data_IF_771461303393
#
_entry.id   IF_771461303393
#
_cell.length_a   1.000
_cell.length_b   1.000
_cell.length_c   1.000
_cell.angle_alpha   90.00
_cell.angle_beta   90.00
_cell.angle_gamma   90.00
#
_symmetry.space_group_name_H-M   'P 1'
#
loop_
_entity.id
_entity.type
_entity.pdbx_description
1 polymer ?
#
# COMPACT_ATOMS: atom_id res chain seq x y z
N UNK A 1 38.18 6.81 19.91
CA UNK A 1 37.29 5.54 18.79
C UNK A 1 35.76 6.02 18.73
N UNK A 2 35.95 6.60 17.38
CA UNK A 2 34.46 6.66 17.23
C UNK A 2 32.92 6.27 17.36
N UNK A 3 32.15 7.00 17.76
CA UNK A 3 30.70 6.17 17.72
C UNK A 3 29.93 5.77 16.79
N UNK A 4 29.01 4.53 16.71
CA UNK A 4 28.65 4.67 14.56
C UNK A 4 27.97 5.97 14.50
N UNK A 5 28.11 6.49 12.98
CA UNK A 5 27.27 7.54 13.19
C UNK A 5 25.49 6.99 12.71
N UNK A 6 24.59 7.92 13.16
CA UNK A 6 22.87 7.99 12.95
C UNK A 6 22.80 8.55 11.86
N UNK A 7 23.34 7.71 10.78
CA UNK A 7 22.60 8.73 9.04
C UNK A 7 21.56 9.03 9.13
N UNK A 8 21.16 10.58 9.02
CA UNK A 8 19.88 10.87 9.30
C UNK A 8 18.46 10.92 8.04
N UNK A 9 17.25 9.95 8.85
CA UNK A 9 15.90 10.56 8.54
C UNK A 9 16.25 11.62 7.16
N UNK A 10 15.64 11.70 5.82
CA UNK A 10 15.13 12.79 4.97
C UNK A 10 14.29 13.74 5.54
N UNK A 11 13.91 15.02 5.26
CA UNK A 11 13.17 15.90 5.65
C UNK A 11 11.80 15.76 5.96
N UNK A 12 11.34 14.87 5.23
CA UNK A 12 9.32 14.83 5.13
C UNK A 12 9.16 14.41 6.67
N UNK A 13 9.81 13.59 7.18
CA UNK A 13 9.81 12.38 8.21
C UNK A 13 10.03 13.08 9.66
N UNK A 14 11.02 13.89 9.40
CA UNK A 14 11.92 14.58 10.80
C UNK A 14 10.65 16.06 11.01
N UNK A 15 10.23 16.61 10.29
CA UNK A 15 9.23 17.35 10.32
C UNK A 15 7.99 17.18 11.41
N UNK A 16 7.50 15.81 10.97
CA UNK A 16 6.48 15.32 11.44
C UNK A 16 6.68 14.49 12.67
N UNK A 17 8.16 14.17 13.34
CA UNK A 17 8.52 13.97 14.34
C UNK A 17 8.54 15.51 15.18
N UNK A 18 8.74 16.03 14.67
CA UNK A 18 9.31 17.64 15.78
C UNK A 18 7.60 18.30 16.02
N UNK A 19 6.53 18.08 15.24
CA UNK A 19 5.43 18.71 15.34
C UNK A 19 4.85 17.84 16.05
N UNK A 20 4.71 16.62 16.30
CA UNK A 20 3.78 15.80 17.05
C UNK A 20 4.64 15.61 18.73
N UNK A 21 5.33 16.41 18.88
CA UNK A 21 5.66 16.66 20.54
C UNK A 21 5.92 17.65 20.93
N UNK A 22 4.90 18.53 22.13
CA UNK A 22 4.02 17.31 23.25
C UNK A 22 2.74 17.49 22.94
N UNK A 23 1.26 17.61 22.07
CA UNK A 23 0.21 17.77 22.96
C UNK A 23 -0.14 16.39 23.96
N UNK A 24 0.96 16.53 25.42
CA UNK A 24 0.30 15.43 26.14
C UNK A 24 -0.41 16.10 27.07
N UNK A 25 -2.14 15.62 27.32
CA UNK A 25 -2.40 16.04 27.89
C UNK A 25 -2.91 14.63 29.08
N UNK A 26 -2.64 15.30 30.23
CA UNK A 26 -2.43 14.67 31.43
C UNK A 26 -3.17 13.65 31.95
N UNK A 27 -3.15 12.34 31.65
CA UNK A 27 -3.77 11.52 32.49
C UNK A 27 -4.05 11.25 34.24
N UNK A 28 -5.00 11.21 34.21
CA UNK A 28 -5.38 11.55 35.96
C UNK A 28 -5.72 9.97 35.99
N UNK A 29 -4.64 9.29 37.15
CA UNK A 29 -4.79 7.87 37.12
C UNK A 29 -6.10 6.99 38.19
N UNK A 30 -6.39 6.13 37.59
CA UNK A 30 -6.50 5.46 39.08
C UNK A 30 -5.85 3.78 38.57
N UNK A 31 -5.53 3.43 39.80
CA UNK A 31 -4.42 1.97 40.21
C UNK A 31 -5.58 0.47 40.08
N UNK A 32 -4.97 -0.64 39.70
CA UNK A 32 -5.47 -1.72 40.01
C UNK A 32 -5.26 -2.87 39.45
N UNK A 33 -5.17 -3.91 39.57
CA UNK A 33 -3.78 -4.73 39.02
C UNK A 33 -4.35 -5.80 38.19
N UNK A 34 -3.05 -6.13 37.53
CA UNK A 34 -2.72 -7.10 36.47
C UNK A 34 -3.84 -8.09 36.37
N UNK A 35 -4.27 -8.39 34.79
CA UNK A 35 -4.47 -9.74 34.41
C UNK A 35 -3.85 -9.90 33.06
N UNK A 36 -3.26 -11.08 32.70
CA UNK A 36 -2.36 -11.34 31.35
C UNK A 36 -3.49 -11.90 30.46
N UNK A 37 -3.46 -11.86 29.37
CA UNK A 37 -4.14 -12.04 27.92
C UNK A 37 -4.09 -10.12 27.67
N UNK A 38 -3.37 -9.67 27.06
CA UNK A 38 -3.88 -8.91 26.01
C UNK A 38 -3.09 -8.55 24.80
N UNK A 39 -3.28 -9.84 23.86
CA UNK A 39 -3.41 -9.42 22.38
C UNK A 39 -4.16 -8.24 21.73
N UNK A 40 -3.53 -7.59 21.56
CA UNK A 40 -3.79 -5.97 20.93
C UNK A 40 -4.86 -6.06 19.47
N UNK A 41 -6.11 -6.06 19.96
CA UNK A 41 -7.06 -6.55 18.77
C UNK A 41 -6.47 -5.37 17.60
N UNK A 42 -6.12 -6.06 16.18
CA UNK A 42 -6.62 -5.25 14.96
C UNK A 42 -8.15 -5.29 15.31
N UNK A 43 -8.91 -4.03 15.64
CA UNK A 43 -10.25 -4.21 14.88
C UNK A 43 -10.72 -4.38 13.40
N UNK A 44 -10.40 -5.74 13.17
CA UNK A 44 -10.48 -6.21 11.70
C UNK A 44 -11.95 -5.95 11.11
N UNK A 45 -12.34 -5.03 10.58
CA UNK A 45 -13.64 -4.88 9.77
C UNK A 45 -13.89 -6.43 8.96
N UNK A 46 -14.55 -6.98 9.29
CA UNK A 46 -15.01 -8.52 8.35
C UNK A 46 -16.11 -7.56 7.78
N UNK A 47 -16.33 -8.67 6.45
CA UNK A 47 -17.26 -7.84 5.39
C UNK A 47 -17.77 -8.95 4.73
N UNK A 48 -18.89 -9.29 5.27
CA UNK A 48 -19.74 -10.76 4.46
C UNK A 48 -20.50 -10.92 3.49
N UNK A 49 -20.43 -11.29 2.40
CA UNK A 49 -20.86 -10.88 1.19
C UNK A 49 -20.82 -11.79 -0.08
N UNK A 50 -22.00 -12.69 -0.68
CA UNK A 50 -21.83 -13.47 -2.02
C UNK A 50 -20.60 -13.36 -3.51
N UNK A 51 -20.34 -14.00 -3.99
CA UNK A 51 -19.46 -14.63 -5.06
C UNK A 51 -19.29 -13.18 -6.25
N UNK A 52 -17.60 -13.57 -5.53
CA UNK A 52 -16.64 -12.63 -6.55
C UNK A 52 -17.12 -11.10 -7.15
N UNK A 53 -18.25 -10.56 -7.08
CA UNK A 53 -18.54 -9.84 -7.24
C UNK A 53 -18.81 -9.07 -5.79
N UNK A 54 -19.82 -9.65 -5.01
CA UNK A 54 -20.23 -9.04 -3.24
C UNK A 54 -18.76 -8.55 -2.70
N UNK A 55 -17.95 -9.46 -2.85
CA UNK A 55 -16.57 -9.21 -1.92
C UNK A 55 -16.05 -8.07 -1.93
N UNK A 56 -16.28 -7.73 -3.69
CA UNK A 56 -15.52 -6.35 -4.65
C UNK A 56 -16.32 -5.37 -3.91
N UNK A 57 -17.80 -5.64 -3.94
CA UNK A 57 -18.77 -4.57 -3.91
C UNK A 57 -18.80 -4.00 -2.48
N UNK A 58 -18.97 -4.78 -1.89
CA UNK A 58 -18.45 -4.45 -0.72
C UNK A 58 -16.92 -4.16 0.10
N UNK A 59 -16.22 -4.42 0.03
CA UNK A 59 -14.82 -3.27 -0.41
C UNK A 59 -15.32 -2.31 -0.92
N UNK A 60 -15.85 -2.07 -1.99
CA UNK A 60 -16.10 -0.91 -2.56
C UNK A 60 -16.91 0.14 -2.02
N UNK A 61 -17.71 -0.77 -1.26
CA UNK A 61 -18.59 0.36 -0.61
C UNK A 61 -18.09 0.77 0.58
N UNK A 62 -17.59 0.12 1.39
CA UNK A 62 -16.34 0.05 2.10
C UNK A 62 -15.65 1.54 2.16
N UNK A 63 -14.57 1.54 0.79
CA UNK A 63 -14.18 2.45 0.48
C UNK A 63 -15.25 3.68 0.01
N UNK A 64 -15.69 4.02 -0.77
CA UNK A 64 -16.76 4.65 -1.24
C UNK A 64 -17.18 5.21 0.41
N UNK A 65 -17.23 4.91 1.56
CA UNK A 65 -17.95 5.44 2.42
C UNK A 65 -16.32 6.05 3.11
N UNK A 66 -14.98 5.92 3.20
CA UNK A 66 -14.10 6.86 3.32
C UNK A 66 -14.18 8.31 3.12
N UNK A 67 -13.39 8.80 3.78
CA UNK A 67 -12.86 10.19 3.56
C UNK A 67 -12.31 10.49 2.38
N UNK A 68 -12.57 11.65 1.36
CA UNK A 68 -11.68 11.85 0.40
C UNK A 68 -10.73 12.17 0.42
N UNK A 69 -9.59 11.36 0.56
CA UNK A 69 -8.22 11.27 1.36
C UNK A 69 -7.22 11.23 -0.02
N UNK A 70 -6.12 11.69 -0.12
CA UNK A 70 -5.37 10.72 -1.40
C UNK A 70 -4.95 9.71 -1.28
N UNK A 71 -5.01 8.91 -1.64
CA UNK A 71 -4.79 7.40 -1.65
C UNK A 71 -3.88 6.71 -2.67
N UNK A 72 -2.71 6.21 -2.02
CA UNK A 72 -1.79 5.06 -3.00
C UNK A 72 -2.25 3.82 -2.87
N UNK A 73 -2.32 3.09 -3.61
CA UNK A 73 -2.64 1.59 -3.58
C UNK A 73 -1.40 0.83 -4.17
N UNK A 74 -0.61 0.09 -3.41
CA UNK A 74 0.81 -0.55 -3.43
C UNK A 74 -0.08 -1.81 -3.41
N UNK A 75 0.18 -2.27 -4.61
CA UNK A 75 0.66 -4.10 -5.36
C UNK A 75 1.99 -4.74 -5.24
N UNK A 76 2.23 -5.95 -4.17
CA UNK A 76 3.31 -6.21 -4.04
C UNK A 76 2.80 -7.41 -4.50
N UNK A 77 3.09 -8.25 -5.42
CA UNK A 77 2.69 -9.98 -5.21
C UNK A 77 3.65 -10.65 -5.32
N UNK A 78 5.05 -10.35 -4.94
CA UNK A 78 6.26 -11.19 -4.33
C UNK A 78 5.82 -11.16 -2.84
N UNK A 79 5.33 -9.89 -1.91
CA UNK A 79 5.20 -9.82 -0.89
C UNK A 79 6.31 -9.55 -0.19
N UNK A 80 7.37 -8.95 -0.92
CA UNK A 80 8.65 -8.55 -0.28
C UNK A 80 8.73 -7.49 0.78
N UNK A 81 8.14 -6.21 0.17
CA UNK A 81 8.33 -4.72 0.63
C UNK A 81 7.04 -4.73 1.13
N UNK A 82 5.25 -5.20 1.13
CA UNK A 82 4.59 -4.58 1.17
C UNK A 82 4.18 -4.33 3.27
N UNK A 83 4.41 -5.46 3.42
CA UNK A 83 4.34 -5.93 4.81
C UNK A 83 5.24 -4.96 5.93
N UNK A 84 5.92 -5.29 5.33
CA UNK A 84 7.62 -4.08 5.96
C UNK A 84 7.60 -2.77 5.74
N UNK A 85 7.04 -2.05 4.87
CA UNK A 85 6.68 -0.90 4.57
C UNK A 85 5.20 -0.48 5.21
N UNK A 86 4.01 -1.36 5.32
CA UNK A 86 2.90 -0.54 6.23
C UNK A 86 3.85 -0.59 7.88
N UNK A 87 4.29 -1.66 8.09
CA UNK A 87 5.09 -1.47 9.34
C UNK A 87 5.93 -0.60 9.69
N UNK A 88 7.23 -0.17 8.61
CA UNK A 88 7.91 1.10 8.93
C UNK A 88 7.23 2.19 8.73
N UNK A 89 5.62 2.60 8.28
CA UNK A 89 5.06 3.47 7.94
C UNK A 89 4.20 4.05 9.30
N UNK A 90 3.63 2.76 9.90
CA UNK A 90 3.13 3.18 11.09
C UNK A 90 3.97 2.93 12.14
N UNK A 91 5.69 2.11 12.44
CA UNK A 91 6.11 3.26 13.38
C UNK A 91 6.91 4.59 13.22
N UNK A 92 6.74 4.83 12.17
CA UNK A 92 7.31 6.32 11.70
C UNK A 92 6.19 7.79 12.14
N UNK A 93 5.01 6.95 11.73
CA UNK A 93 3.94 7.64 11.57
C UNK A 93 3.00 7.55 13.36
N UNK A 94 3.17 6.99 13.82
CA UNK A 94 2.55 6.33 14.96
C UNK A 94 0.92 6.24 14.61
N UNK A 95 0.26 5.99 13.08
CA UNK A 95 -0.55 5.87 12.67
C UNK A 95 -0.57 4.06 12.88
N UNK A 96 -1.95 3.39 13.41
CA UNK A 96 -2.33 2.22 12.96
C UNK A 96 -2.59 1.72 11.51
N UNK A 97 -1.69 0.58 11.36
CA UNK A 97 -2.41 -0.82 9.90
C UNK A 97 -3.37 -0.92 10.33
N UNK A 98 -4.53 -0.47 9.65
CA UNK A 98 -6.02 -1.51 9.38
C UNK A 98 -6.13 -2.42 8.49
N UNK A 99 -6.69 -3.63 9.21
CA UNK A 99 -6.08 -4.92 7.96
C UNK A 99 -7.84 -5.25 7.36
N UNK A 100 -7.85 -4.98 5.91
CA UNK A 100 -9.22 -5.45 5.82
C UNK A 100 -9.14 -7.18 4.97
N UNK A 101 -10.13 -7.88 5.56
CA UNK A 101 -10.25 -8.97 4.56
C UNK A 101 -10.96 -9.44 3.30
N UNK A 102 -10.70 -9.42 2.19
CA UNK A 102 -12.24 -10.17 0.97
C UNK A 102 -11.93 -11.55 1.30
N UNK A 103 -13.27 -11.83 1.83
CA UNK A 103 -13.30 -13.26 2.47
C UNK A 103 -14.40 -13.69 0.71
N UNK A 104 -13.69 -15.31 0.67
CA UNK A 104 -15.33 -15.75 -0.45
C UNK A 104 -16.58 -15.94 0.38
N UNK A 105 -17.35 -15.73 -0.09
CA UNK A 105 -18.47 -16.39 0.46
C UNK A 105 -18.50 -18.03 1.47
N UNK A 106 -18.98 -17.65 2.49
CA UNK A 106 -19.07 -19.05 3.76
C UNK A 106 -17.64 -18.79 4.45
N UNK A 107 -16.92 -17.49 4.46
CA UNK A 107 -16.06 -16.77 5.49
C UNK A 107 -15.10 -18.03 5.47
N UNK A 108 -14.85 -19.44 4.97
CA UNK A 108 -14.00 -20.16 5.36
C UNK A 108 -12.69 -19.15 4.46
N UNK A 109 -12.70 -18.80 2.92
CA UNK A 109 -11.35 -18.41 2.52
C UNK A 109 -11.34 -17.34 2.11
N UNK A 110 -10.28 -16.66 2.67
CA UNK A 110 -9.46 -15.14 2.41
C UNK A 110 -8.94 -15.10 0.69
N UNK A 111 -9.62 -14.40 0.24
CA UNK A 111 -9.21 -13.55 -1.39
C UNK A 111 -8.19 -13.07 -1.61
N UNK A 112 -8.12 -12.00 -0.60
CA UNK A 112 -7.51 -10.83 -0.27
C UNK A 112 -7.40 -10.52 0.79
N UNK A 113 -6.31 -9.80 0.78
CA UNK A 113 -5.66 -9.22 2.32
C UNK A 113 -5.11 -7.24 1.67
N UNK A 114 -6.00 -6.52 2.33
CA UNK A 114 -5.58 -5.16 2.20
C UNK A 114 -5.10 -4.50 3.35
N UNK A 115 -3.61 -4.36 3.70
CA UNK A 115 -3.26 -3.42 4.72
C UNK A 115 -3.65 -1.94 4.69
N UNK A 116 -4.60 -0.94 5.40
CA UNK A 116 -4.47 0.35 5.27
C UNK A 116 -3.72 1.24 6.38
N UNK A 117 -2.82 2.34 5.90
CA UNK A 117 -2.40 3.41 7.01
C UNK A 117 -2.59 4.62 6.59
N UNK A 118 -2.63 5.49 7.38
CA UNK A 118 -3.44 6.78 7.31
C UNK A 118 -1.82 7.70 7.46
N UNK A 119 -1.39 8.61 6.16
CA UNK A 119 0.00 9.29 6.53
C UNK A 119 -0.50 10.78 6.79
N UNK A 120 -0.53 11.21 8.03
CA UNK A 120 -0.49 12.65 8.63
C UNK A 120 0.51 13.09 7.58
N UNK A 121 -0.51 13.82 6.74
CA UNK A 121 0.30 14.93 6.30
C UNK A 121 0.52 16.73 7.24
N UNK A 122 1.76 17.17 7.95
CA UNK A 122 1.87 17.99 9.05
C UNK A 122 0.74 18.87 8.87
N UNK A 123 1.09 20.16 7.72
CA UNK A 123 0.18 21.07 6.77
C UNK A 123 -0.69 21.21 6.14
N UNK A 124 -0.85 19.74 5.87
CA UNK A 124 -1.98 19.19 4.47
C UNK A 124 -3.08 18.42 4.66
N UNK A 125 -3.41 18.04 3.92
CA UNK A 125 -4.39 16.87 3.64
C UNK A 125 -3.90 15.37 3.90
N UNK A 126 -4.16 14.97 4.85
CA UNK A 126 -3.79 13.17 5.50
C UNK A 126 -3.88 12.32 3.80
N UNK A 127 -3.27 11.48 3.91
CA UNK A 127 -3.21 10.75 2.64
C UNK A 127 -3.39 9.24 3.06
N UNK A 128 -3.35 8.30 2.24
CA UNK A 128 -3.63 7.17 2.76
C UNK A 128 -2.84 5.78 1.46
N UNK A 129 -2.13 5.02 2.49
CA UNK A 129 -1.44 4.19 1.50
C UNK A 129 -2.46 2.75 2.03
N UNK A 130 -2.78 2.10 0.75
CA UNK A 130 -3.01 1.17 0.82
C UNK A 130 -2.41 -0.64 -0.01
N UNK A 131 -2.11 -1.37 0.79
CA UNK A 131 -0.90 -2.27 0.00
C UNK A 131 -2.11 -3.61 0.06
N UNK A 132 -2.28 -3.85 -1.36
CA UNK A 132 -2.93 -5.54 -1.49
C UNK A 132 -1.83 -6.66 -1.05
N UNK A 133 -1.75 -7.46 -0.36
CA UNK A 133 -1.46 -8.34 -0.01
C UNK A 133 -2.05 -9.71 -0.63
N UNK A 134 -0.87 -10.67 -1.20
CA UNK A 134 -1.40 -12.37 -1.31
C UNK A 134 -1.87 -12.04 -2.58
N UNK A 135 -1.99 -13.54 -3.43
CA UNK A 135 -2.59 -13.98 -4.29
C UNK A 135 -3.62 -13.92 -4.45
N UNK A 136 -4.87 -13.07 -5.16
CA UNK A 136 -6.03 -12.99 -5.18
C UNK A 136 -6.06 -14.09 -6.62
N UNK A 137 -7.12 -14.74 -6.47
CA UNK A 137 -7.60 -16.11 -7.46
C UNK A 137 -7.44 -15.15 -8.98
N UNK A 138 -7.12 -15.33 -9.90
CA UNK A 138 -7.73 -14.62 -11.23
C UNK A 138 -9.21 -13.68 -11.21
N UNK A 139 -9.72 -14.92 -10.93
CA UNK A 139 -11.25 -14.24 -10.95
C UNK A 139 -11.79 -13.41 -10.19
N UNK A 140 -11.35 -12.95 -9.13
CA UNK A 140 -11.22 -12.28 -8.06
C UNK A 140 -10.11 -11.31 -8.14
N UNK A 141 -9.39 -11.30 -8.86
CA UNK A 141 -8.25 -10.21 -8.89
C UNK A 141 -9.02 -8.95 -9.80
N UNK A 142 -9.75 -9.33 -10.84
CA UNK A 142 -10.29 -7.94 -11.23
C UNK A 142 -11.57 -7.42 -10.63
N UNK A 143 -12.13 -7.93 -9.75
CA UNK A 143 -13.38 -7.09 -9.18
C UNK A 143 -12.88 -6.70 -7.91
N UNK A 144 -11.35 -7.01 -7.40
CA UNK A 144 -10.54 -6.34 -6.02
C UNK A 144 -9.94 -5.30 -6.11
N UNK A 145 -9.61 -5.58 -7.84
CA UNK A 145 -8.24 -4.25 -8.05
C UNK A 145 -9.46 -3.14 -9.10
N UNK A 146 -10.66 -3.58 -9.50
CA UNK A 146 -11.81 -2.48 -9.45
C UNK A 146 -12.28 -1.82 -8.73
N UNK A 147 -12.70 -2.23 -7.37
CA UNK A 147 -12.80 -1.65 -5.91
C UNK A 147 -11.82 -0.63 -5.54
N UNK A 148 -10.63 -1.24 -5.25
CA UNK A 148 -9.50 -0.34 -4.78
C UNK A 148 -8.72 0.58 -5.91
N UNK A 149 -8.97 0.15 -7.62
CA UNK A 149 -8.59 1.47 -8.27
C UNK A 149 -9.43 2.40 -8.69
N UNK A 150 -10.88 2.29 -8.13
CA UNK A 150 -11.85 3.03 -8.43
C UNK A 150 -11.40 4.47 -7.20
N UNK A 151 -10.80 3.76 -6.03
CA UNK A 151 -10.97 4.77 -5.16
C UNK A 151 -9.16 5.05 -4.42
N UNK A 152 -8.16 4.71 -5.38
CA UNK A 152 -7.02 5.42 -5.70
C UNK A 152 -6.37 6.50 -6.84
N UNK A 153 -5.96 7.56 -6.52
CA UNK A 153 -5.32 7.94 -7.57
C UNK A 153 -4.10 7.83 -8.13
N UNK A 154 -3.29 6.96 -7.34
CA UNK A 154 -1.86 6.64 -7.57
C UNK A 154 -2.28 5.00 -7.68
N UNK A 155 -1.45 4.03 -8.34
CA UNK A 155 -1.32 2.78 -8.29
C UNK A 155 0.38 2.15 -8.85
N UNK A 156 0.83 1.60 -7.69
CA UNK A 156 2.30 1.42 -7.58
C UNK A 156 2.35 -0.19 -7.67
N UNK A 157 3.17 -0.52 -8.69
CA UNK A 157 2.96 -2.04 -9.00
C UNK A 157 4.43 -2.34 -8.51
N UNK A 158 4.91 -3.05 -6.99
CA UNK A 158 6.10 -3.72 -7.56
C UNK A 158 6.35 -4.99 -7.98
N UNK A 159 7.00 -4.57 -8.99
CA UNK A 159 8.03 -6.20 -9.61
C UNK A 159 9.20 -6.88 -8.89
N UNK A 160 8.78 -7.14 -7.81
CA UNK A 160 9.96 -8.03 -7.03
C UNK A 160 10.91 -8.88 -7.18
N UNK A 161 11.16 -10.30 -6.41
CA UNK A 161 11.82 -10.88 -7.22
C UNK A 161 10.70 -11.93 -7.34
N UNK A 162 10.71 -12.48 -8.63
CA UNK A 162 9.32 -13.16 -9.28
C UNK A 162 10.21 -13.91 -10.67
N UNK A 163 9.70 -14.77 -11.22
CA UNK A 163 10.14 -15.45 -12.46
C UNK A 163 9.47 -14.26 -13.62
N UNK A 164 10.29 -14.26 -14.78
CA UNK A 164 10.25 -13.17 -15.65
C UNK A 164 9.06 -13.30 -16.41
N UNK A 165 8.46 -14.49 -16.37
CA UNK A 165 7.30 -14.59 -17.21
C UNK A 165 6.03 -14.12 -16.49
N UNK A 166 6.43 -14.39 -14.84
CA UNK A 166 5.22 -14.08 -13.78
C UNK A 166 5.21 -12.23 -13.59
N UNK A 167 6.37 -12.01 -14.02
CA UNK A 167 6.59 -10.21 -14.34
C UNK A 167 6.05 -9.36 -15.54
N UNK A 168 6.48 -10.64 -16.63
CA UNK A 168 5.59 -10.14 -17.89
C UNK A 168 3.88 -9.84 -17.36
N UNK A 169 3.54 -11.37 -17.31
CA UNK A 169 2.06 -11.57 -17.14
C UNK A 169 1.13 -10.32 -16.23
N UNK A 170 1.98 -10.19 -15.43
CA UNK A 170 1.58 -8.86 -14.28
C UNK A 170 1.25 -7.65 -15.17
N UNK A 171 2.52 -7.45 -15.89
CA UNK A 171 2.49 -6.51 -16.73
C UNK A 171 1.04 -6.01 -17.23
N UNK A 172 0.85 -7.14 -18.20
CA UNK A 172 0.04 -7.07 -19.05
C UNK A 172 -1.46 -7.46 -18.47
N UNK A 173 -1.65 -7.93 -17.02
CA UNK A 173 -2.56 -7.33 -16.47
C UNK A 173 -3.05 -6.32 -15.76
N UNK A 174 -1.75 -4.99 -15.75
CA UNK A 174 -2.03 -4.24 -14.99
C UNK A 174 -2.58 -3.10 -16.59
N UNK A 175 -1.59 -3.22 -17.62
CA UNK A 175 -2.11 -2.60 -19.02
C UNK A 175 -3.69 -3.04 -19.16
N UNK A 176 -4.16 -3.66 -18.89
CA UNK A 176 -5.45 -4.54 -19.28
C UNK A 176 -6.69 -3.73 -18.25
N UNK A 177 -5.88 -3.64 -17.27
CA UNK A 177 -6.64 -2.91 -15.86
C UNK A 177 -6.69 -1.57 -16.28
N UNK A 178 -5.69 -0.99 -16.84
CA UNK A 178 -5.70 0.46 -17.27
C UNK A 178 -6.32 0.88 -17.80
N UNK A 179 -6.72 0.16 -19.27
CA UNK A 179 -7.59 0.25 -19.88
C UNK A 179 -9.04 0.58 -19.62
N UNK A 180 -9.47 -0.24 -18.03
CA UNK A 180 -10.79 0.11 -17.94
C UNK A 180 -11.09 1.26 -17.40
N UNK A 181 -12.51 1.55 -17.65
CA UNK A 181 -12.98 2.95 -17.32
C UNK A 181 -12.49 3.59 -15.88
N UNK A 182 -12.40 2.31 -14.65
CA UNK A 182 -12.50 2.91 -13.06
C UNK A 182 -10.91 3.26 -12.79
N UNK A 183 -10.19 3.11 -13.59
CA UNK A 183 -8.49 3.20 -13.84
C UNK A 183 -8.36 4.75 -15.09
N UNK A 184 -8.89 5.44 -15.28
CA UNK A 184 -8.97 6.17 -16.37
C UNK A 184 -8.04 7.50 -16.07
N UNK A 185 -8.51 7.55 -14.54
CA UNK A 185 -7.68 9.04 -13.93
C UNK A 185 -6.56 8.43 -12.75
N UNK A 186 -6.50 6.99 -13.02
CA UNK A 186 -4.84 6.31 -12.22
C UNK A 186 -3.79 6.16 -12.37
N UNK A 187 -2.95 7.55 -11.98
CA UNK A 187 -1.42 7.45 -12.47
C UNK A 187 -0.71 6.03 -11.90
N UNK A 188 0.10 4.99 -13.05
CA UNK A 188 0.43 3.75 -12.74
C UNK A 188 1.87 4.28 -12.30
N UNK A 189 3.06 3.81 -11.04
CA UNK A 189 4.37 3.32 -10.73
C UNK A 189 4.45 1.97 -10.79
N UNK A 190 5.51 1.81 -11.67
CA UNK A 190 5.97 0.65 -11.61
C UNK A 190 7.56 0.84 -11.04
N UNK A 191 7.54 -0.17 -9.90
CA UNK A 191 9.31 -0.08 -9.12
C UNK A 191 9.66 -1.35 -10.00
N UNK A 192 10.43 -1.39 -10.95
CA UNK A 192 11.15 -2.66 -11.11
C UNK A 192 12.51 -3.01 -10.15
N UNK A 193 12.65 -4.56 -9.52
CA UNK A 193 13.87 -4.70 -9.16
C UNK A 193 14.94 -5.09 -10.17
N UNK A 194 16.18 -4.98 -9.80
CA UNK A 194 17.93 -4.99 -10.71
C UNK A 194 17.78 -6.03 -11.29
N UNK A 195 16.63 -7.66 -11.02
CA UNK A 195 16.59 -8.44 -11.73
C UNK A 195 15.64 -8.46 -12.79
N UNK A 196 15.25 -7.17 -13.31
CA UNK A 196 13.84 -7.20 -14.58
C UNK A 196 14.12 -6.18 -15.22
N UNK A 197 15.85 -6.09 -15.67
CA UNK A 197 16.30 -5.56 -16.58
C UNK A 197 15.39 -5.86 -17.95
N UNK A 198 15.31 -4.84 -18.77
CA UNK A 198 14.39 -5.11 -20.05
C UNK A 198 13.09 -4.71 -19.86
N UNK A 199 12.27 -5.06 -18.69
CA UNK A 199 10.78 -4.40 -18.93
C UNK A 199 10.33 -3.25 -18.38
N UNK A 200 11.40 -2.59 -18.82
CA UNK A 200 11.17 -1.13 -18.97
C UNK A 200 10.72 -0.73 -20.50
N UNK A 201 11.62 -1.55 -21.43
CA UNK A 201 10.79 -1.54 -23.14
C UNK A 201 9.39 -2.05 -23.08
N UNK A 202 9.03 -3.61 -22.22
CA UNK A 202 8.06 -3.66 -21.71
C UNK A 202 7.02 -2.72 -21.83
N UNK A 203 6.96 -1.84 -20.37
CA UNK A 203 6.11 -1.09 -20.06
C UNK A 203 5.89 0.26 -20.85
N UNK A 204 7.22 0.58 -21.18
CA UNK A 204 7.11 2.10 -22.15
C UNK A 204 6.68 1.67 -23.97
N UNK A 205 6.94 0.47 -24.36
CA UNK A 205 6.32 0.61 -25.14
C UNK A 205 5.04 0.12 -25.68
N UNK A 206 3.85 -0.12 -24.57
CA UNK A 206 2.48 -0.15 -24.66
C UNK A 206 1.43 0.95 -24.45
N UNK A 207 0.67 0.93 -25.03
CA UNK A 207 -0.64 1.89 -24.74
C UNK A 207 -1.01 2.25 -23.64
N UNK A 208 -0.28 2.60 -22.91
CA UNK A 208 -1.14 3.18 -22.04
C UNK A 208 -2.23 4.87 -21.32
N UNK A 209 -3.30 4.44 -21.48
CA UNK A 209 -3.93 5.64 -20.82
C UNK A 209 -3.23 7.07 -20.31
N UNK A 210 -2.64 6.68 -19.89
CA UNK A 210 -1.30 7.56 -18.77
C UNK A 210 -0.38 7.27 -18.95
N UNK A 211 0.83 7.78 -19.24
CA UNK A 211 1.85 6.91 -19.44
C UNK A 211 2.72 6.92 -18.03
N UNK A 212 2.84 5.81 -17.64
CA UNK A 212 3.54 4.99 -16.55
C UNK A 212 4.92 5.81 -15.89
N UNK A 213 5.33 5.79 -14.96
CA UNK A 213 6.73 6.10 -13.99
C UNK A 213 7.30 5.28 -13.83
N UNK A 214 8.23 4.85 -14.01
CA UNK A 214 9.18 3.81 -14.06
C UNK A 214 10.27 4.43 -12.78
N UNK A 215 10.27 3.75 -11.79
CA UNK A 215 11.07 3.74 -10.53
C UNK A 215 12.33 2.41 -11.01
N UNK A 216 13.38 2.69 -10.01
CA UNK A 216 14.38 1.56 -9.87
C UNK A 216 14.81 0.82 -8.75
N UNK A 217 15.08 -0.66 -8.23
CA UNK A 217 15.68 -0.73 -7.18
C UNK A 217 17.53 -0.28 -7.50
N UNK A 218 17.81 0.82 -6.99
CA UNK A 218 19.07 1.11 -6.46
C UNK A 218 19.77 -0.20 -6.70
N UNK A 219 20.52 -0.99 -6.92
CA UNK A 219 21.62 -2.71 -6.76
C UNK A 219 21.87 -2.91 -5.35
N UNK A 220 22.06 -1.77 -4.83
CA UNK A 220 22.81 -2.10 -3.54
C UNK A 220 21.99 -2.14 -1.92
N UNK A 221 20.43 -1.84 -1.88
CA UNK A 221 19.49 -1.49 -1.17
C UNK A 221 18.18 -2.08 -1.38
N UNK A 222 18.27 -3.64 -1.37
CA UNK A 222 16.76 -3.89 -0.71
C UNK A 222 16.61 -3.42 0.81
N UNK A 223 16.10 -1.95 0.46
CA UNK A 223 15.53 -1.01 1.83
C UNK A 223 14.01 -0.68 1.14
N UNK A 224 13.05 -1.51 2.47
CA UNK A 224 11.61 -0.67 2.48
C UNK A 224 11.72 0.28 2.35
N UNK A 225 12.52 1.37 3.48
CA UNK A 225 12.01 2.35 3.50
C UNK A 225 12.96 3.48 1.53
N UNK A 226 13.90 2.98 1.26
CA UNK A 226 14.14 2.83 -0.33
C UNK A 226 13.29 3.43 -1.38
N UNK A 227 12.65 1.94 -1.00
CA UNK A 227 11.29 1.75 -1.96
C UNK A 227 10.07 3.04 -1.87
N UNK A 228 9.88 2.99 -0.21
CA UNK A 228 8.91 4.21 0.30
C UNK A 228 9.34 5.58 -0.39
N UNK A 229 10.52 5.93 -0.12
CA UNK A 229 11.08 7.13 -0.95
C UNK A 229 10.97 7.90 -1.99
N UNK A 230 11.06 6.94 -2.98
CA UNK A 230 11.07 6.68 -4.62
C UNK A 230 9.17 6.97 -4.87
N UNK A 231 8.43 6.32 -3.90
CA UNK A 231 6.88 5.71 -4.62
C UNK A 231 6.18 6.82 -3.97
N UNK A 232 7.12 7.75 -2.44
CA UNK A 232 6.40 9.02 -2.52
C UNK A 232 6.47 10.34 -2.82
N UNK A 233 8.02 10.19 -3.42
CA UNK A 233 8.55 11.38 -4.24
C UNK A 233 8.04 11.70 -5.62
N UNK A 234 7.82 10.49 -6.27
CA UNK A 234 6.93 10.23 -7.23
C UNK A 234 5.25 10.45 -7.20
N UNK A 235 4.90 10.46 -6.03
CA UNK A 235 3.73 11.21 -5.35
C UNK A 235 3.27 12.50 -5.45
N UNK A 236 4.17 13.02 -4.37
CA UNK A 236 4.20 14.32 -3.92
C UNK A 236 4.75 14.93 -5.42
N UNK A 237 5.49 14.75 -6.08
CA UNK A 237 6.14 15.15 -7.41
C UNK A 237 5.06 15.19 -8.59
N UNK A 238 3.37 14.62 -8.13
CA UNK A 238 2.26 14.35 -8.93
C UNK A 238 1.57 16.28 -9.01
#
# INVERSE_FOLDING_TARGET
MSRPSVIPFPAPLRRLRAQLAPLVVPSKGRSGPASMFDSAGALGVTVEVPESEQGALALHAHLASSPEVSSMLVIDPAGVWAHGMMQTLSDATGSPVDRLRVHSRGGLQIRAVVDETLLPAGNGPHRLVRCLHGDAKPVDRRAIFGALLSHSQICSVLVGPMASHEAVTLIEEMHRLAQLPFASGTRWLFYLAAEHRGLEDLIENRDWPVRPTLLYARPLTRSVTNVWNQLYEAWIGA
#
